data_IF_717445348583
#
_entry.id   IF_717445348583
#
_cell.length_a   1.000
_cell.length_b   1.000
_cell.length_c   1.000
_cell.angle_alpha   90.00
_cell.angle_beta   90.00
_cell.angle_gamma   90.00
#
_symmetry.space_group_name_H-M   'P 1'
#
loop_
_entity.id
_entity.type
_entity.pdbx_description
1 polymer ?
#
# COMPACT_ATOMS: atom_id res chain seq x y z
N UNK A 1 23.47 19.23 23.87
CA UNK A 1 22.63 19.13 22.98
C UNK A 1 21.97 17.65 22.57
N UNK A 2 20.66 17.29 23.43
CA UNK A 2 20.11 16.34 22.80
C UNK A 2 19.93 15.70 21.61
N UNK A 3 20.64 14.81 20.75
CA UNK A 3 20.09 14.37 19.54
C UNK A 3 18.50 14.04 20.12
N UNK A 4 17.36 14.49 19.69
CA UNK A 4 16.23 13.92 19.97
C UNK A 4 16.32 12.80 18.73
N UNK A 5 15.74 11.42 19.48
CA UNK A 5 15.63 10.44 18.19
C UNK A 5 13.96 10.90 17.47
N UNK A 6 14.21 11.28 16.66
CA UNK A 6 12.84 11.65 15.83
C UNK A 6 12.68 10.17 15.81
N UNK A 7 11.66 9.89 16.51
CA UNK A 7 10.51 8.10 16.74
C UNK A 7 9.53 8.67 15.38
N UNK A 8 10.40 7.93 14.03
CA UNK A 8 9.16 8.20 12.54
C UNK A 8 8.00 7.31 13.29
N UNK A 9 7.04 8.05 13.34
CA UNK A 9 5.44 7.08 13.79
C UNK A 9 5.14 6.09 12.61
N UNK A 10 4.79 4.99 13.58
CA UNK A 10 4.44 3.61 12.80
C UNK A 10 3.94 2.82 14.35
N UNK A 11 2.98 2.04 13.17
CA UNK A 11 2.08 1.03 13.78
C UNK A 11 2.20 -0.16 13.32
N UNK A 12 1.88 -1.35 13.38
CA UNK A 12 1.86 -2.60 13.04
C UNK A 12 0.44 -3.36 13.50
N UNK A 13 0.11 -3.37 12.23
CA UNK A 13 -1.23 -4.83 12.75
C UNK A 13 -1.64 -6.08 12.37
N UNK A 14 -2.36 -7.14 12.28
CA UNK A 14 -2.38 -8.38 11.71
C UNK A 14 -3.41 -7.94 11.18
N UNK A 15 -3.75 -8.77 9.77
CA UNK A 15 -4.88 -8.58 8.71
C UNK A 15 -5.43 -9.82 8.53
N UNK A 16 -6.20 -10.60 9.04
CA UNK A 16 -6.28 -12.08 8.96
C UNK A 16 -7.03 -12.05 7.49
N UNK A 17 -7.47 -11.87 6.93
CA UNK A 17 -8.45 -12.12 5.61
C UNK A 17 -8.08 -10.78 4.41
N UNK A 18 -8.47 -11.12 3.48
CA UNK A 18 -8.52 -10.08 2.34
C UNK A 18 -9.30 -8.84 2.40
N UNK A 19 -10.76 -9.23 2.90
CA UNK A 19 -11.43 -8.01 3.25
C UNK A 19 -11.04 -7.00 4.54
N UNK A 20 -9.86 -7.77 5.47
CA UNK A 20 -9.55 -7.01 6.09
C UNK A 20 -8.38 -5.84 5.33
N UNK A 21 -8.02 -6.39 4.83
CA UNK A 21 -6.59 -5.94 3.84
C UNK A 21 -7.34 -4.48 2.96
N UNK A 22 -8.46 -4.66 2.33
CA UNK A 22 -9.14 -3.97 1.46
C UNK A 22 -9.52 -2.78 2.88
N UNK A 23 -10.03 -3.14 4.09
CA UNK A 23 -10.79 -2.36 5.22
C UNK A 23 -9.93 -1.47 5.55
N UNK A 24 -8.00 -2.13 5.87
CA UNK A 24 -7.01 -1.22 5.41
C UNK A 24 -6.79 -0.29 4.93
N UNK A 25 -6.72 -0.58 3.50
CA UNK A 25 -6.84 0.77 2.14
C UNK A 25 -7.80 1.05 2.37
N UNK A 26 -9.19 1.23 2.67
CA UNK A 26 -10.20 2.13 3.05
C UNK A 26 -9.73 3.03 4.35
N UNK A 27 -9.65 2.86 4.94
CA UNK A 27 -9.50 3.50 6.50
C UNK A 27 -7.92 5.20 6.15
N UNK A 28 -6.89 4.26 5.62
CA UNK A 28 -5.83 4.70 5.07
C UNK A 28 -6.53 5.55 3.98
N UNK A 29 -6.93 5.40 2.83
CA UNK A 29 -7.80 6.03 1.83
C UNK A 29 -8.69 7.67 2.18
N UNK A 30 -9.51 7.44 3.33
CA UNK A 30 -10.33 8.13 3.79
C UNK A 30 -9.67 9.58 3.87
N UNK A 31 -8.17 9.12 4.86
CA UNK A 31 -7.41 9.85 5.27
C UNK A 31 -6.60 10.84 4.77
N UNK A 32 -6.25 10.57 3.43
CA UNK A 32 -5.26 11.15 2.36
C UNK A 32 -6.23 12.14 1.72
N UNK A 33 -5.28 13.12 1.45
CA UNK A 33 -4.93 14.27 0.27
C UNK A 33 -4.69 14.18 -1.29
N UNK A 34 -4.86 15.36 -2.21
CA UNK A 34 -4.08 15.53 -3.37
C UNK A 34 -2.99 15.74 -2.56
N UNK A 35 -2.08 14.82 -3.33
CA UNK A 35 -0.43 15.74 -3.23
C UNK A 35 0.23 14.16 -1.97
N UNK A 36 -0.50 13.54 -1.28
CA UNK A 36 -0.14 12.66 -0.60
C UNK A 36 0.73 10.76 -1.57
N UNK A 37 2.09 10.66 -1.18
CA UNK A 37 2.54 9.21 -2.00
C UNK A 37 2.18 8.44 -0.60
N UNK A 38 1.76 7.41 -1.18
CA UNK A 38 1.88 5.90 -0.94
C UNK A 38 3.18 4.68 -1.82
N UNK A 39 4.73 4.27 -0.47
CA UNK A 39 4.56 2.94 -1.15
C UNK A 39 4.07 1.62 -0.51
N UNK A 40 4.10 1.09 -1.33
CA UNK A 40 3.40 -1.13 -1.06
C UNK A 40 4.68 -1.58 -1.42
N UNK A 41 5.38 -1.90 0.04
CA UNK A 41 6.26 -2.96 0.08
C UNK A 41 5.89 -4.63 0.72
N UNK A 42 6.37 -5.68 -0.08
CA UNK A 42 6.07 -6.78 0.17
C UNK A 42 6.34 -7.97 -1.13
N UNK A 43 6.24 -9.20 -0.58
CA UNK A 43 6.77 -10.33 -2.01
C UNK A 43 5.35 -10.13 -2.49
N UNK A 44 5.82 -10.92 -3.78
CA UNK A 44 4.89 -11.31 -4.61
C UNK A 44 3.46 -12.23 -3.76
N UNK A 45 2.22 -11.38 -4.30
CA UNK A 45 1.02 -12.03 -3.51
C UNK A 45 0.64 -11.89 -1.96
N UNK A 46 1.81 -10.64 -1.32
CA UNK A 46 1.21 -10.35 -0.32
C UNK A 46 0.20 -9.64 -0.42
N UNK A 47 -0.63 -9.05 -0.85
CA UNK A 47 -2.00 -8.28 -1.05
C UNK A 47 -1.21 -6.95 -1.37
N UNK A 48 -0.47 -6.33 -1.76
CA UNK A 48 -0.44 -4.69 -1.79
C UNK A 48 -1.64 -4.10 -3.05
N UNK A 49 -1.76 -5.24 -4.31
CA UNK A 49 -2.85 -4.43 -4.96
C UNK A 49 -4.38 -4.76 -4.54
N UNK A 50 -4.75 -5.51 -3.12
CA UNK A 50 -5.84 -5.65 -2.47
C UNK A 50 -6.03 -4.47 -1.90
N UNK A 51 -4.86 -4.27 -0.68
CA UNK A 51 -4.37 -2.75 0.08
C UNK A 51 -5.02 -1.61 -1.12
N UNK A 52 -4.48 -1.60 -2.33
CA UNK A 52 -5.03 -0.26 -3.58
C UNK A 52 -6.18 -0.99 -3.82
N UNK A 53 -6.97 -1.41 -4.29
CA UNK A 53 -8.45 -1.90 -4.45
C UNK A 53 -9.30 -0.86 -2.80
N UNK A 54 -8.79 -0.85 -1.76
CA UNK A 54 -9.47 -0.28 -0.84
C UNK A 54 -9.31 1.65 -0.83
N UNK A 55 -8.14 1.63 -0.79
CA UNK A 55 -7.74 2.85 -1.20
C UNK A 55 -8.31 3.82 -2.50
N UNK A 56 -9.05 3.11 -3.99
CA UNK A 56 -9.39 3.54 -4.28
C UNK A 56 -10.78 3.58 -4.08
N UNK A 57 -11.42 2.12 -3.73
CA UNK A 57 -13.05 2.54 -2.68
C UNK A 57 -12.71 3.79 -2.11
N UNK A 58 -12.06 4.09 -1.25
CA UNK A 58 -12.43 4.93 -0.12
C UNK A 58 -12.48 6.62 -0.87
N UNK A 59 -11.55 6.37 -2.04
CA UNK A 59 -11.24 7.82 -2.97
C UNK A 59 -12.13 7.96 -3.69
N UNK A 60 -13.17 7.33 -3.82
CA UNK A 60 -14.14 6.99 -5.03
C UNK A 60 -14.03 7.20 -6.21
N UNK A 61 -13.05 6.12 -6.24
CA UNK A 61 -12.00 6.55 -8.02
C UNK A 61 -13.31 5.28 -9.03
N UNK A 62 -13.01 5.97 -10.56
CA UNK A 62 -13.55 5.41 -11.71
C UNK A 62 -13.07 3.50 -11.74
N UNK A 63 -13.92 2.61 -11.86
CA UNK A 63 -13.36 1.56 -12.44
C UNK A 63 -13.01 0.36 -10.85
N UNK A 64 -11.96 -0.54 -11.60
CA UNK A 64 -11.49 -1.48 -10.48
C UNK A 64 -10.45 -1.00 -10.71
N UNK A 65 -9.61 -1.10 -9.27
CA UNK A 65 -7.74 -0.66 -8.97
C UNK A 65 -7.12 -2.25 -9.36
N UNK A 66 -6.53 -2.35 -10.10
CA UNK A 66 -5.80 -3.70 -10.70
C UNK A 66 -4.54 -3.06 -11.00
N UNK A 67 -3.41 -4.30 -10.66
CA UNK A 67 -2.31 -3.91 -10.78
C UNK A 67 -1.53 -3.51 -11.93
N UNK A 68 -1.01 -2.51 -12.19
CA UNK A 68 -0.24 -1.75 -13.29
C UNK A 68 1.01 -2.68 -13.95
N UNK A 69 0.82 -3.63 -13.47
CA UNK A 69 2.51 -4.54 -13.98
C UNK A 69 2.71 -4.44 -15.24
N UNK A 70 1.69 -4.32 -16.41
CA UNK A 70 1.94 -4.27 -17.74
C UNK A 70 2.44 -2.81 -18.56
N UNK A 71 1.62 -1.67 -17.44
CA UNK A 71 0.98 -0.09 -18.27
C UNK A 71 2.09 0.37 -17.12
N UNK A 72 2.61 -0.13 -16.58
CA UNK A 72 4.08 0.56 -15.27
C UNK A 72 3.32 1.76 -14.30
N UNK A 73 2.00 2.65 -14.77
CA UNK A 73 1.31 3.47 -14.16
C UNK A 73 -0.22 3.52 -14.82
N UNK A 74 -1.19 3.60 -14.11
CA UNK A 74 -2.45 4.08 -14.17
C UNK A 74 -2.82 5.15 -13.69
N UNK A 75 -3.77 5.84 -14.29
CA UNK A 75 -4.35 6.75 -13.55
C UNK A 75 -5.95 6.35 -12.89
N UNK A 76 -6.45 6.60 -12.25
CA UNK A 76 -7.90 6.00 -11.45
C UNK A 76 -8.72 7.46 -11.43
N UNK A 77 -9.45 8.43 -11.99
CA UNK A 77 -10.18 9.57 -11.79
C UNK A 77 -11.14 9.45 -11.04
N UNK A 78 -11.56 10.44 -10.33
CA UNK A 78 -12.33 10.64 -9.24
C UNK A 78 -13.95 10.32 -10.03
N UNK A 79 -14.62 9.89 -9.25
CA UNK A 79 -15.91 10.21 -9.41
C UNK A 79 -17.07 11.12 -8.95
N UNK A 80 -15.88 11.70 -7.62
CA UNK A 80 -16.28 13.25 -7.03
C UNK A 80 -15.29 14.04 -6.87
N UNK A 81 -15.49 14.71 -5.99
CA UNK A 81 -14.62 16.47 -5.86
C UNK A 81 -13.36 15.78 -5.31
N UNK A 82 -13.13 14.41 -5.01
CA UNK A 82 -11.53 13.99 -4.48
C UNK A 82 -10.62 14.24 -5.35
N UNK A 83 -9.18 13.47 -4.73
CA UNK A 83 -8.20 13.54 -5.59
C UNK A 83 -8.54 12.21 -6.50
N UNK A 84 -8.03 12.33 -7.60
CA UNK A 84 -7.53 11.73 -8.71
C UNK A 84 -6.64 10.01 -7.82
N UNK A 85 -6.66 8.57 -8.02
CA UNK A 85 -5.85 7.76 -7.72
C UNK A 85 -4.72 7.27 -8.79
N UNK A 86 -3.53 7.92 -8.88
CA UNK A 86 -2.54 6.89 -9.44
C UNK A 86 -1.53 6.33 -9.23
N UNK A 87 -1.71 4.76 -9.69
CA UNK A 87 -1.02 3.38 -9.00
C UNK A 87 -0.06 3.19 -10.27
N UNK A 88 0.79 3.11 -9.00
CA UNK A 88 2.41 2.64 -10.55
C UNK A 88 3.12 1.35 -9.90
N UNK A 89 3.52 0.64 -10.66
CA UNK A 89 4.65 -0.38 -10.35
C UNK A 89 6.18 -0.45 -10.39
N UNK A 90 7.15 0.38 -9.91
CA UNK A 90 7.99 0.24 -9.62
C UNK A 90 8.65 -0.73 -10.04
N UNK A 91 8.44 -2.06 -10.24
CA UNK A 91 9.15 -3.10 -9.92
C UNK A 91 10.19 -3.33 -11.36
N UNK A 92 9.55 -3.00 -12.48
CA UNK A 92 9.89 -2.60 -13.76
C UNK A 92 10.74 -1.29 -14.09
N UNK A 93 10.60 -0.75 -13.84
CA UNK A 93 11.83 0.38 -13.96
C UNK A 93 13.21 -0.10 -13.73
N UNK A 94 14.24 0.30 -14.70
CA UNK A 94 15.45 0.39 -14.85
C UNK A 94 16.26 0.67 -14.13
N UNK A 95 16.02 2.13 -13.74
CA UNK A 95 16.35 3.12 -12.71
C UNK A 95 15.05 3.76 -11.76
N UNK A 96 15.17 4.35 -10.28
CA UNK A 96 14.60 4.71 -9.99
C UNK A 96 14.34 5.72 -10.20
N UNK A 97 14.99 6.64 -11.04
CA UNK A 97 14.82 8.23 -11.32
C UNK A 97 13.89 8.02 -12.44
N UNK A 98 13.24 6.90 -13.39
CA UNK A 98 12.35 6.73 -14.45
C UNK A 98 11.07 7.33 -13.60
N UNK A 99 10.65 7.12 -12.36
CA UNK A 99 9.81 7.32 -11.55
C UNK A 99 9.26 8.66 -11.91
N UNK A 100 10.27 9.86 -11.75
CA UNK A 100 10.24 11.20 -12.13
C UNK A 100 9.60 11.92 -13.78
N UNK A 101 10.09 10.92 -14.46
CA UNK A 101 10.12 10.64 -16.56
C UNK A 101 8.61 10.23 -16.41
N UNK A 102 7.84 10.05 -15.75
CA UNK A 102 6.29 9.21 -16.11
C UNK A 102 5.61 10.52 -16.21
N UNK A 103 5.66 12.06 -15.60
CA UNK A 103 5.10 13.01 -15.98
C UNK A 103 3.80 12.83 -14.90
N UNK A 104 3.69 12.18 -13.51
CA UNK A 104 2.51 12.35 -13.30
C UNK A 104 2.28 13.30 -12.26
N UNK A 105 1.06 13.70 -12.13
CA UNK A 105 0.72 15.24 -11.54
C UNK A 105 0.26 14.57 -9.99
N UNK A 106 1.54 14.43 -9.69
CA UNK A 106 1.33 14.11 -8.19
C UNK A 106 0.64 15.21 -7.23
N UNK A 107 1.11 16.57 -7.48
CA UNK A 107 -0.09 17.76 -6.50
C UNK A 107 -1.36 17.58 -6.71
N UNK A 108 -2.21 16.58 -7.57
CA UNK A 108 -3.32 16.96 -8.17
C UNK A 108 -4.05 14.98 -7.81
N UNK A 109 -3.37 14.16 -7.51
CA UNK A 109 -3.36 12.80 -7.08
C UNK A 109 -3.10 12.52 -5.41
N UNK A 110 -3.75 11.14 -5.12
CA UNK A 110 -2.72 10.46 -4.18
C UNK A 110 -2.18 9.95 -5.11
N UNK A 111 -1.20 9.67 -4.62
CA UNK A 111 -0.14 8.35 -5.95
C UNK A 111 -0.11 7.10 -4.98
N UNK A 112 0.39 6.02 -5.16
CA UNK A 112 0.28 4.67 -4.26
C UNK A 112 1.75 4.03 -5.96
N UNK A 113 2.62 3.36 -5.29
CA UNK A 113 3.85 2.85 -5.90
C UNK A 113 4.11 1.77 -5.44
N UNK A 114 3.99 0.70 -5.64
CA UNK A 114 4.71 -0.99 -5.75
C UNK A 114 6.18 -0.56 -6.08
N UNK A 115 6.58 -0.79 -4.91
CA UNK A 115 8.03 -1.47 -5.04
C UNK A 115 8.92 -0.58 -5.23
N UNK A 116 8.63 0.96 -4.74
CA UNK A 116 9.01 2.53 -5.10
C UNK A 116 10.01 3.01 -3.30
N UNK A 117 10.13 1.81 -2.91
CA UNK A 117 10.92 1.92 -1.55
C UNK A 117 12.63 3.12 -2.03
N UNK A 118 12.95 2.60 -3.37
CA UNK A 118 13.85 3.21 -3.72
C UNK A 118 13.80 4.93 -4.82
N UNK A 119 12.62 4.23 -5.42
CA UNK A 119 12.00 5.86 -6.07
C UNK A 119 11.39 6.86 -5.68
N UNK A 120 11.20 6.54 -4.79
CA UNK A 120 10.02 7.97 -4.07
C UNK A 120 10.63 8.91 -3.48
N UNK A 121 11.92 8.58 -2.74
CA UNK A 121 12.47 9.87 -2.14
C UNK A 121 13.35 10.26 -2.92
N UNK A 122 13.09 9.78 -4.70
CA UNK A 122 13.35 11.11 -5.17
C UNK A 122 12.84 12.07 -6.18
N UNK A 123 11.71 11.83 -6.02
CA UNK A 123 10.15 12.47 -6.27
C UNK A 123 9.41 13.71 -4.99
N UNK A 124 9.55 13.05 -3.68
CA UNK A 124 9.23 13.22 -2.73
C UNK A 124 9.72 13.52 -1.37
N UNK A 125 9.68 14.51 -0.66
CA UNK A 125 11.11 13.97 0.88
C UNK A 125 9.35 13.84 1.76
N UNK A 126 8.50 13.84 1.67
CA UNK A 126 7.27 12.98 2.78
C UNK A 126 6.22 11.66 1.58
N UNK A 127 6.60 10.84 2.78
CA UNK A 127 5.77 9.57 2.00
C UNK A 127 5.06 8.52 3.33
N UNK A 128 4.22 7.43 3.14
CA UNK A 128 3.61 6.71 4.03
C UNK A 128 4.09 5.35 3.52
N UNK A 129 5.05 4.61 4.39
CA UNK A 129 5.48 3.32 3.74
C UNK A 129 4.78 2.77 4.33
N UNK A 130 3.83 1.21 3.65
CA UNK A 130 3.19 0.21 3.86
C UNK A 130 4.29 -1.23 3.57
N UNK A 131 4.26 -1.62 4.45
CA UNK A 131 4.89 -3.21 4.49
C UNK A 131 4.02 -4.18 4.70
N UNK A 132 4.13 -5.15 3.52
CA UNK A 132 3.13 -6.41 3.85
C UNK A 132 3.77 -6.98 4.24
N UNK A 133 4.12 -8.18 5.28
CA UNK A 133 4.74 -9.96 5.49
C UNK A 133 3.67 -10.31 5.62
N UNK A 134 4.27 -11.85 5.26
CA UNK A 134 3.65 -12.77 5.96
C UNK A 134 3.24 -12.78 7.24
N UNK A 135 2.51 -13.06 8.40
CA UNK A 135 2.33 -13.18 9.37
C UNK A 135 3.43 -14.47 9.81
N UNK A 136 4.00 -14.61 11.00
CA UNK A 136 5.01 -15.41 11.40
C UNK A 136 4.17 -16.59 12.10
N UNK A 137 3.31 -16.65 11.77
CA UNK A 137 2.03 -17.34 12.65
C UNK A 137 1.51 -18.72 12.07
N UNK A 138 1.94 -18.43 10.36
CA UNK A 138 1.34 -18.91 9.22
C UNK A 138 2.85 -20.06 8.82
N UNK A 139 2.35 -21.17 9.28
CA UNK A 139 3.41 -22.26 8.93
C UNK A 139 3.90 -22.09 7.36
N UNK A 140 5.02 -22.29 7.43
CA UNK A 140 5.64 -21.89 5.93
C UNK A 140 5.28 -23.33 5.23
N UNK A 141 4.06 -23.52 4.33
CA UNK A 141 4.06 -24.24 3.32
C UNK A 141 5.10 -24.20 2.34
N UNK A 142 6.55 -24.96 2.86
CA UNK A 142 7.07 -25.15 1.66
C UNK A 142 6.64 -26.04 0.98
N UNK A 143 6.52 -25.25 -0.72
CA UNK A 143 5.84 -25.70 -1.55
C UNK A 143 6.06 -26.83 -2.03
N UNK A 144 5.50 -28.59 -1.73
CA UNK A 144 6.14 -29.53 -2.70
C UNK A 144 5.16 -29.17 -4.30
N UNK A 145 5.82 -28.72 -4.61
CA UNK A 145 5.49 -28.92 -6.29
C UNK A 145 4.61 -29.51 -6.51
N UNK A 146 3.87 -30.34 -6.47
CA UNK A 146 2.46 -31.08 -7.14
C UNK A 146 2.39 -30.51 -8.05
N UNK A 147 3.38 -31.25 -9.34
CA UNK A 147 2.72 -31.29 -10.72
C UNK A 147 1.30 -31.97 -11.35
N UNK A 148 0.54 -31.23 -11.17
CA UNK A 148 -0.93 -31.90 -11.69
C UNK A 148 -1.16 -31.27 -12.81
N UNK A 149 -1.84 -32.19 -13.45
CA UNK A 149 -2.65 -31.38 -15.00
C UNK A 149 -4.15 -31.16 -14.98
N UNK A 150 -4.42 -29.72 -14.54
CA UNK A 150 -5.57 -29.68 -14.33
C UNK A 150 -5.76 -28.20 -14.16
N UNK A 151 -6.50 -27.68 -14.76
CA UNK A 151 -6.52 -25.97 -14.98
C UNK A 151 -6.85 -25.28 -13.85
N UNK A 152 -6.07 -24.42 -13.18
CA UNK A 152 -6.92 -23.44 -12.04
C UNK A 152 -7.88 -22.93 -12.38
N UNK A 153 -8.51 -23.37 -11.28
CA UNK A 153 -9.57 -22.13 -10.90
C UNK A 153 -9.39 -21.43 -9.98
N UNK A 154 -8.83 -20.25 -10.40
CA UNK A 154 -8.77 -18.69 -9.67
C UNK A 154 -9.65 -18.48 -8.94
N UNK A 155 -10.53 -18.82 -8.20
CA UNK A 155 -11.28 -18.45 -6.96
C UNK A 155 -10.41 -17.41 -6.60
N UNK A 156 -11.40 -16.51 -6.11
CA UNK A 156 -10.66 -15.60 -4.97
C UNK A 156 -10.65 -15.53 -3.67
N UNK A 157 -11.19 -17.22 -3.16
CA UNK A 157 -11.85 -17.49 -2.19
C UNK A 157 -10.90 -18.36 -1.37
N UNK A 158 -9.42 -18.55 -1.92
CA UNK A 158 -8.10 -18.50 -1.28
C UNK A 158 -8.22 -17.71 0.39
N UNK A 159 -8.75 -18.61 1.18
CA UNK A 159 -8.03 -17.88 2.60
C UNK A 159 -6.59 -17.36 2.55
N UNK A 160 -6.96 -15.85 2.67
CA UNK A 160 -5.35 -15.36 2.90
C UNK A 160 -4.59 -15.94 4.10
N UNK A 161 -3.40 -15.82 4.39
CA UNK A 161 -2.87 -16.41 5.07
C UNK A 161 -2.47 -14.68 5.86
N UNK A 162 -2.54 -14.80 7.38
CA UNK A 162 -2.83 -13.51 8.26
C UNK A 162 -1.38 -13.29 7.48
N UNK A 163 -1.39 -11.53 7.35
CA UNK A 163 -0.24 -10.51 7.07
C UNK A 163 -0.34 -10.10 8.18
N UNK A 164 0.63 -9.22 8.42
CA UNK A 164 1.80 -8.63 9.36
C UNK A 164 1.80 -7.04 8.24
N UNK A 165 1.03 -6.00 8.52
CA UNK A 165 1.22 -4.68 7.69
C UNK A 165 1.77 -3.43 8.92
N UNK A 166 2.66 -3.49 8.43
CA UNK A 166 3.49 -2.32 9.14
C UNK A 166 3.27 -0.58 8.26
N UNK A 167 2.88 0.31 8.86
CA UNK A 167 2.50 1.68 8.41
C UNK A 167 3.83 2.44 9.04
N UNK A 168 4.33 2.74 8.21
CA UNK A 168 5.34 4.10 9.30
C UNK A 168 5.46 5.24 7.95
N UNK A 169 5.28 6.13 8.94
CA UNK A 169 5.48 7.65 8.16
C UNK A 169 7.00 8.30 8.12
N UNK A 170 6.81 8.72 6.68
CA UNK A 170 8.29 9.04 6.65
C UNK A 170 8.31 10.50 6.06
N UNK A 171 9.61 11.16 6.27
CA UNK A 171 9.34 12.92 6.25
C UNK A 171 8.44 13.33 7.44
N UNK A 172 7.94 14.98 7.05
CA UNK A 172 7.74 16.03 7.78
C UNK A 172 6.25 16.50 6.94
N UNK A 173 5.03 16.20 8.09
CA UNK A 173 3.89 16.28 7.35
C UNK A 173 3.36 17.64 8.25
N UNK A 174 2.33 18.33 7.42
CA UNK A 174 1.99 19.45 7.82
C UNK A 174 0.86 19.77 8.57
N UNK A 175 0.09 18.25 8.47
CA UNK A 175 -1.08 17.77 9.50
C UNK A 175 -0.85 16.76 10.42
N UNK A 176 -1.76 16.54 11.09
CA UNK A 176 -1.68 15.49 12.26
C UNK A 176 -1.82 13.96 11.41
N UNK A 177 -1.84 14.13 10.29
CA UNK A 177 -2.19 12.56 9.40
C UNK A 177 -1.56 11.00 10.02
N UNK A 178 -0.14 11.47 10.88
CA UNK A 178 0.14 10.60 11.04
C UNK A 178 -0.39 9.89 12.62
N UNK A 179 -0.53 10.31 13.53
CA UNK A 179 -1.50 10.32 14.28
C UNK A 179 -2.55 9.64 14.19
N UNK A 180 -3.73 10.18 13.12
CA UNK A 180 -5.28 9.66 12.81
C UNK A 180 -4.95 8.58 11.94
N UNK A 181 -4.35 8.21 11.56
CA UNK A 181 -3.52 7.23 10.55
C UNK A 181 -3.12 5.96 11.63
N UNK A 182 -2.29 6.02 12.72
CA UNK A 182 -2.38 5.12 13.84
C UNK A 182 -3.59 4.94 14.55
N UNK A 183 -4.13 5.99 14.66
CA UNK A 183 -5.25 6.07 15.57
C UNK A 183 -6.43 4.53 14.81
N UNK A 184 -6.55 5.19 13.83
CA UNK A 184 -7.43 4.51 12.49
C UNK A 184 -7.28 3.09 12.63
N UNK A 185 -5.96 2.63 12.16
CA UNK A 185 -5.83 1.21 12.22
C UNK A 185 -5.41 0.63 13.74
N UNK A 186 -5.54 1.32 14.89
CA UNK A 186 -5.71 0.79 15.92
C UNK A 186 -6.42 0.57 16.45
N UNK A 187 -7.73 1.23 16.14
CA UNK A 187 -8.84 1.12 16.76
C UNK A 187 -9.54 0.10 15.84
N UNK A 188 -9.57 -0.66 14.81
CA UNK A 188 -10.28 -1.17 13.80
C UNK A 188 -9.46 -2.88 14.18
N UNK A 189 -7.71 -2.72 14.05
CA UNK A 189 -7.33 -3.90 13.94
C UNK A 189 -6.94 -4.29 15.52
N UNK A 190 -6.83 -3.57 16.50
CA UNK A 190 -5.94 -3.33 17.39
C UNK A 190 -4.39 -3.40 16.75
N UNK A 191 -3.08 -3.26 17.96
CA UNK A 191 -1.50 -3.32 17.42
C UNK A 191 -1.20 -4.97 17.56
N UNK A 192 -0.31 -5.31 17.04
CA UNK A 192 0.12 -6.20 16.97
C UNK A 192 0.96 -6.77 17.70
N UNK A 193 1.33 -8.05 18.61
CA UNK A 193 2.23 -8.05 19.31
C UNK A 193 3.32 -7.59 19.02
N UNK A 194 4.16 -7.46 19.66
CA UNK A 194 5.99 -6.89 19.37
C UNK A 194 6.43 -8.07 19.72
#
# INVERSE_FOLDING_TARGET
MGVGTDLTPSITVELATAEDMVRAGELIGGLLLAGDVLVLTGPLGAGKTTFARGLGSALDVRGPVTSPTFVLARTHPSLGAGPELIHVDAYRLGDPAELDDLGLDLAASVTVVEWGREAVPLITDRWLEITIDRSAASPSLESEVVEGPGGADWSDDEPLDPRRVTLTVAGTWDRPVAAALVDALRTEFGAAPA
#
